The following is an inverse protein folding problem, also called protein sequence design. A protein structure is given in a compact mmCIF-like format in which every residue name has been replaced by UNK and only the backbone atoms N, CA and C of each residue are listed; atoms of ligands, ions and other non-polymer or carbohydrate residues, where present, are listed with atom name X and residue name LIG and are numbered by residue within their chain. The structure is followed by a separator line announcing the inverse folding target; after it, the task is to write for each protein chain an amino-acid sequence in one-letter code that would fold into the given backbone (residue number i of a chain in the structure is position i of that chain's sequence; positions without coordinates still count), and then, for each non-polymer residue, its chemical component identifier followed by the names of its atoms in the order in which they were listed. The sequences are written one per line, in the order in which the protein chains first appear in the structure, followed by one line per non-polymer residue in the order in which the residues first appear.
data_IF_508476144980
#
_entry.id   IF_508476144980
#
_cell.length_a   1.000
_cell.length_b   1.000
_cell.length_c   1.000
_cell.angle_alpha   90.00
_cell.angle_beta   90.00
_cell.angle_gamma   90.00
#
_symmetry.space_group_name_H-M   'P 1'
#
loop_
_entity.id
_entity.type
_entity.pdbx_description
1 polymer ?
#
# COMPACT_ATOMS: atom_id res chain seq x y z
N UNK A 1 24.12 -3.77 7.03
CA UNK A 1 24.25 -4.10 5.46
C UNK A 1 23.50 -5.36 5.19
N UNK A 2 22.47 -4.94 4.63
CA UNK A 2 21.33 -6.47 4.62
C UNK A 2 21.65 -7.13 2.86
N UNK A 3 22.55 -7.96 2.72
CA UNK A 3 22.76 -8.63 1.59
C UNK A 3 21.70 -9.34 1.62
N UNK A 4 21.19 -8.86 0.09
CA UNK A 4 19.73 -9.58 -0.71
C UNK A 4 20.60 -11.26 -1.17
N UNK A 5 19.53 -11.86 -0.65
CA UNK A 5 20.19 -13.66 -1.04
C UNK A 5 20.10 -13.86 -2.74
N UNK A 6 21.42 -14.29 -2.82
CA UNK A 6 21.98 -14.83 -3.82
C UNK A 6 20.82 -15.81 -4.36
N UNK A 7 19.90 -15.79 -5.05
CA UNK A 7 18.57 -16.96 -5.82
C UNK A 7 19.61 -17.59 -6.58
N UNK A 8 19.67 -18.69 -6.57
CA UNK A 8 20.47 -19.40 -6.92
C UNK A 8 19.31 -20.48 -8.30
N UNK A 9 18.36 -20.90 -7.97
CA UNK A 9 17.24 -21.39 -8.42
C UNK A 9 15.60 -20.91 -8.63
N UNK A 10 14.89 -21.39 -9.03
CA UNK A 10 13.40 -20.61 -9.19
C UNK A 10 12.83 -21.94 -7.83
N UNK A 11 13.30 -23.23 -7.78
CA UNK A 11 12.80 -23.58 -6.85
C UNK A 11 13.28 -23.35 -5.21
N UNK A 12 14.28 -22.51 -5.31
CA UNK A 12 14.68 -21.90 -4.07
C UNK A 12 13.38 -20.92 -3.68
N UNK A 13 13.50 -19.66 -4.74
CA UNK A 13 12.09 -18.98 -4.72
C UNK A 13 11.15 -19.22 -4.04
N UNK A 14 10.36 -20.74 -5.22
CA UNK A 14 9.33 -21.09 -4.29
C UNK A 14 9.27 -21.99 -3.15
N UNK A 15 10.39 -22.16 -2.24
CA UNK A 15 10.43 -22.46 -0.83
C UNK A 15 10.43 -20.96 -0.68
N UNK A 16 10.94 -20.24 -0.44
CA UNK A 16 11.43 -19.22 -0.15
C UNK A 16 9.71 -18.38 0.09
N UNK A 17 8.66 -18.51 -1.00
CA UNK A 17 7.71 -18.11 -0.96
C UNK A 17 6.95 -18.51 0.26
N UNK A 18 6.96 -20.10 -0.08
CA UNK A 18 6.30 -21.07 1.01
C UNK A 18 6.39 -20.68 2.28
N UNK A 19 7.84 -20.53 2.72
CA UNK A 19 8.11 -20.48 4.41
C UNK A 19 7.56 -19.11 4.55
N UNK A 20 7.79 -18.24 3.41
CA UNK A 20 7.40 -16.71 3.92
C UNK A 20 5.58 -16.44 3.96
N UNK A 21 4.82 -17.56 2.97
CA UNK A 21 3.34 -18.10 3.43
C UNK A 21 3.16 -18.77 4.65
N UNK A 22 3.50 -19.44 5.33
CA UNK A 22 3.57 -20.68 5.95
C UNK A 22 4.01 -19.80 7.88
N UNK A 23 4.49 -18.80 7.71
CA UNK A 23 4.79 -17.87 8.59
C UNK A 23 3.86 -16.56 8.85
N UNK A 24 2.47 -16.58 7.66
CA UNK A 24 1.53 -15.23 7.86
C UNK A 24 1.95 -14.78 6.65
N UNK A 25 2.89 -14.49 6.27
CA UNK A 25 3.62 -13.65 4.98
C UNK A 25 2.13 -13.40 3.85
N UNK A 26 1.63 -12.67 3.45
CA UNK A 26 0.95 -12.25 2.11
C UNK A 26 1.82 -11.71 1.04
N UNK A 27 2.73 -13.24 -0.10
CA UNK A 27 2.98 -12.40 -1.47
C UNK A 27 2.06 -11.66 -2.21
N UNK A 28 2.63 -10.52 -2.45
CA UNK A 28 2.39 -9.23 -3.10
C UNK A 28 1.85 -10.26 -4.77
N UNK A 29 0.48 -10.16 -4.93
CA UNK A 29 0.22 -10.40 -6.21
C UNK A 29 0.35 -8.92 -6.64
N UNK A 30 1.32 -8.55 -8.20
CA UNK A 30 1.23 -7.83 -8.94
C UNK A 30 0.45 -8.45 -9.90
N UNK A 31 -1.02 -7.89 -10.06
CA UNK A 31 -1.69 -8.60 -11.28
C UNK A 31 -1.75 -7.61 -12.51
N UNK A 32 -1.78 -7.87 -13.50
CA UNK A 32 -1.22 -7.06 -14.68
C UNK A 32 -2.37 -5.70 -14.92
N UNK A 33 -1.44 -4.21 -14.26
CA UNK A 33 -2.53 -2.89 -14.19
C UNK A 33 -2.57 -3.01 -12.37
N UNK A 34 -1.42 -3.29 -11.71
CA UNK A 34 -1.11 -2.99 -10.39
C UNK A 34 -0.03 -2.38 -10.48
N UNK A 35 -0.15 -1.17 -9.77
CA UNK A 35 0.58 -0.25 -9.99
C UNK A 35 0.53 0.63 -8.53
N UNK A 36 1.99 0.98 -8.09
CA UNK A 36 1.57 2.29 -7.10
C UNK A 36 1.97 3.74 -7.57
N UNK A 37 1.77 4.04 -8.92
CA UNK A 37 1.39 4.67 -9.59
C UNK A 37 0.01 5.70 -9.04
N UNK A 38 0.24 6.94 -8.79
CA UNK A 38 -0.21 7.99 -8.22
C UNK A 38 -1.82 8.39 -8.74
N UNK A 39 -1.13 8.28 -10.43
CA UNK A 39 -2.61 8.10 -10.96
C UNK A 39 -3.33 7.44 -11.06
N UNK A 40 -2.71 6.14 -11.28
CA UNK A 40 -3.64 4.96 -11.40
C UNK A 40 -4.50 4.70 -10.57
N UNK A 41 -4.03 5.11 -9.13
CA UNK A 41 -4.43 5.57 -7.85
C UNK A 41 -5.74 5.95 -7.40
N UNK A 42 -5.53 7.26 -8.07
CA UNK A 42 -6.57 8.29 -8.35
C UNK A 42 -8.10 7.45 -9.04
N UNK A 43 -8.03 6.76 -10.33
CA UNK A 43 -8.46 6.40 -10.51
C UNK A 43 -9.43 5.11 -10.48
N UNK A 44 -8.23 4.02 -9.64
CA UNK A 44 -9.07 3.20 -8.84
C UNK A 44 -10.07 3.70 -7.97
N UNK A 45 -9.44 4.80 -7.26
CA UNK A 45 -10.43 5.33 -6.06
C UNK A 45 -11.89 6.01 -6.26
N UNK A 46 -11.30 6.65 -7.45
CA UNK A 46 -12.57 7.34 -7.98
C UNK A 46 -13.90 5.99 -8.03
N UNK A 47 -13.10 5.02 -8.62
CA UNK A 47 -14.22 3.89 -8.44
C UNK A 47 -14.60 3.37 -7.30
N UNK A 48 -14.03 3.40 -6.07
CA UNK A 48 -14.74 2.95 -4.79
C UNK A 48 -14.89 4.44 -4.21
N UNK A 49 -15.77 5.53 -4.84
CA UNK A 49 -16.05 6.65 -4.60
C UNK A 49 -15.24 7.13 -3.29
N UNK A 50 -14.34 7.42 -3.48
CA UNK A 50 -13.05 8.60 -3.34
C UNK A 50 -12.45 9.52 -3.78
N UNK A 51 -11.79 10.21 -3.60
CA UNK A 51 -11.29 11.61 -3.88
C UNK A 51 -9.98 11.43 -3.69
N UNK A 52 -9.04 11.21 -4.37
CA UNK A 52 -7.17 11.45 -3.60
C UNK A 52 -6.83 13.08 -5.08
N UNK A 53 -6.23 13.46 -3.78
CA UNK A 53 -6.04 14.90 -4.56
C UNK A 53 -4.51 15.21 -3.69
N UNK A 54 -3.56 16.33 -4.42
CA UNK A 54 -2.26 16.56 -3.86
C UNK A 54 -2.46 18.19 -3.87
N UNK A 55 -2.24 18.73 -2.22
CA UNK A 55 -2.25 19.86 -2.55
C UNK A 55 -1.30 20.90 -1.81
N UNK A 56 -0.60 21.13 -2.63
CA UNK A 56 0.97 21.77 -2.48
C UNK A 56 1.47 20.67 -1.80
N UNK A 57 2.21 20.46 -0.22
CA UNK A 57 2.98 19.23 0.24
C UNK A 57 2.26 18.41 1.02
N UNK A 58 0.34 18.31 1.07
CA UNK A 58 -0.41 17.40 1.21
C UNK A 58 -1.05 17.00 0.51
N UNK A 59 -1.77 15.58 1.17
CA UNK A 59 -2.39 14.67 0.38
C UNK A 59 -3.87 14.99 0.88
N UNK A 60 -4.80 14.44 0.41
CA UNK A 60 -5.85 14.51 0.59
C UNK A 60 -6.64 12.75 0.06
N UNK A 61 -7.36 12.04 1.16
CA UNK A 61 -8.04 10.77 0.50
C UNK A 61 -9.63 11.65 1.54
N UNK A 62 -10.54 11.11 0.59
CA UNK A 62 -11.79 11.91 1.12
C UNK A 62 -12.91 10.71 0.19
N UNK A 63 -14.14 10.77 1.27
CA UNK A 63 -14.97 9.58 0.42
C UNK A 63 -15.90 10.59 -0.12
N UNK A 64 -16.39 10.78 -1.29
CA UNK A 64 -17.50 11.48 -2.22
C UNK A 64 -18.88 11.83 -1.57
N UNK A 65 -19.14 13.04 -1.15
CA UNK A 65 -20.21 13.54 -0.76
C UNK A 65 -20.42 13.01 0.84
N UNK A 66 -19.26 13.02 1.69
CA UNK A 66 -19.04 13.09 2.92
C UNK A 66 -19.31 14.57 3.35
N UNK A 67 -19.73 14.96 4.62
CA UNK A 67 -19.94 16.02 5.07
C UNK A 67 -18.47 16.70 5.90
N UNK A 68 -18.36 18.33 5.72
CA UNK A 68 -16.87 18.49 5.93
C UNK A 68 -15.96 18.37 5.23
N UNK A 69 -14.90 19.40 5.61
CA UNK A 69 -13.64 20.00 4.82
C UNK A 69 -13.11 18.74 4.71
N UNK A 70 -12.12 18.40 3.62
CA UNK A 70 -11.55 17.32 3.68
C UNK A 70 -9.95 17.50 4.31
N UNK A 71 -9.49 16.27 5.07
CA UNK A 71 -8.25 16.78 5.69
C UNK A 71 -6.77 16.25 5.04
N UNK A 72 -6.58 17.36 6.03
CA UNK A 72 -4.87 17.61 5.15
C UNK A 72 -4.01 16.23 5.46
N UNK A 73 -3.44 15.50 4.48
CA UNK A 73 -2.97 14.34 5.32
C UNK A 73 -1.18 14.55 4.67
N UNK A 74 -0.55 13.92 5.84
CA UNK A 74 0.87 13.95 5.39
C UNK A 74 1.15 12.18 4.64
N UNK A 75 2.43 12.73 3.64
CA UNK A 75 2.76 11.37 3.11
C UNK A 75 2.41 10.35 3.87
N UNK A 76 2.73 10.28 5.11
CA UNK A 76 2.44 8.77 5.70
C UNK A 76 1.16 8.58 6.02
N UNK A 77 0.17 9.61 6.14
CA UNK A 77 -0.91 9.21 6.59
C UNK A 77 -2.06 8.98 5.44
N UNK A 78 -1.63 9.53 4.42
CA UNK A 78 -2.41 9.17 3.24
C UNK A 78 -1.91 7.82 2.95
N UNK A 79 -0.51 7.27 3.01
CA UNK A 79 -0.86 6.22 2.47
C UNK A 79 -1.49 5.16 2.94
N UNK A 80 -1.68 5.08 4.61
CA UNK A 80 -2.23 4.61 5.90
C UNK A 80 -3.67 4.58 5.58
N UNK A 81 -4.11 5.96 4.94
CA UNK A 81 -5.44 6.12 4.57
C UNK A 81 -6.02 5.17 2.94
N UNK A 82 -4.85 5.40 2.49
CA UNK A 82 -5.09 4.56 1.10
C UNK A 82 -5.13 3.14 0.97
N UNK A 83 -4.11 2.15 2.47
CA UNK A 83 -4.09 0.79 2.53
C UNK A 83 -5.51 0.79 3.36
N UNK A 84 -5.85 1.18 4.11
CA UNK A 84 -7.26 0.98 4.59
C UNK A 84 -8.52 0.99 3.70
N UNK A 85 -8.93 2.13 2.81
CA UNK A 85 -9.52 1.79 1.82
C UNK A 85 -9.36 0.84 0.73
N UNK A 86 -8.31 0.45 0.35
CA UNK A 86 -7.85 -1.01 -0.32
C UNK A 86 -8.06 -2.16 0.58
N UNK A 87 -7.75 -2.36 1.42
CA UNK A 87 -8.18 -3.51 2.04
C UNK A 87 -9.58 -3.78 2.40
N UNK A 88 -10.65 -2.60 2.65
CA UNK A 88 -12.03 -2.56 2.84
C UNK A 88 -12.63 -3.08 1.53
N UNK A 89 -11.57 -2.78 0.15
CA UNK A 89 -12.18 -3.02 -0.82
C UNK A 89 -11.40 -4.42 -1.83
N UNK A 90 -11.26 -5.40 -0.75
CA UNK A 90 -10.56 -6.35 -1.30
C UNK A 90 -9.02 -6.64 -1.48
N UNK A 91 -8.53 -5.40 -1.78
CA UNK A 91 -7.23 -4.84 -2.73
C UNK A 91 -6.04 -5.21 -1.30
N UNK A 92 -5.08 -5.71 -2.25
CA UNK A 92 -3.82 -5.77 -1.36
C UNK A 92 -3.17 -4.25 -0.77
N UNK A 93 -2.84 -3.88 0.38
CA UNK A 93 -2.27 -2.63 1.02
C UNK A 93 -0.93 -2.45 0.07
N UNK A 94 -0.44 -1.14 -0.42
CA UNK A 94 0.91 -0.55 -0.56
C UNK A 94 2.17 -0.90 0.46
N UNK A 95 1.59 -0.97 1.62
CA UNK A 95 2.54 -0.93 2.64
C UNK A 95 2.33 -2.85 2.98
N UNK A 96 3.21 -3.73 3.00
CA UNK A 96 3.51 -4.65 3.50
C UNK A 96 4.26 -4.47 4.69
N UNK A 97 3.51 -4.43 5.75
CA UNK A 97 4.51 -4.75 6.97
C UNK A 97 4.75 -3.48 7.49
N UNK A 98 4.01 -3.75 8.95
CA UNK A 98 5.41 -3.39 10.58
C UNK A 98 6.73 -2.89 10.33
N UNK A 99 7.44 -3.25 9.53
CA UNK A 99 8.57 -3.04 9.51
C UNK A 99 9.30 -1.60 9.26
N UNK A 100 8.59 -0.83 8.52
CA UNK A 100 8.96 0.31 8.07
C UNK A 100 8.40 1.59 9.39
N UNK A 101 7.81 0.75 10.40
CA UNK A 101 6.81 1.76 11.42
C UNK A 101 7.69 0.97 13.01
N UNK A 102 9.12 0.77 12.51
CA UNK A 102 9.94 1.14 13.27
C UNK A 102 9.69 2.39 13.77
N UNK A 103 8.69 3.26 14.63
CA UNK A 103 8.99 4.37 14.98
C UNK A 103 9.87 4.76 15.68
N UNK A 104 10.80 5.90 15.05
CA UNK A 104 11.57 6.99 16.09
C UNK A 104 11.05 6.70 17.19
N UNK A 105 11.36 6.33 17.81
CA UNK A 105 11.05 5.88 19.66
C UNK A 105 12.28 7.27 19.90
N UNK A 106 12.37 7.84 20.97
CA UNK A 106 12.96 8.87 21.09
C UNK A 106 13.97 9.53 20.91
#
# INVERSE_FOLDING_TARGET
MITAPHIRSRAELTSMMIDFTANGGEVRKFGRGFTSDWIYLRDVFKGFGYELKTVRQFYIVHKIGSKGRPKRLTRVQAIREIDRVLVANGMQPFMITKHEFLEARP
#
